data_IF_285835345975
#
_entry.id   IF_285835345975
#
_cell.length_a   1.000
_cell.length_b   1.000
_cell.length_c   1.000
_cell.angle_alpha   90.00
_cell.angle_beta   90.00
_cell.angle_gamma   90.00
#
_symmetry.space_group_name_H-M   'P 1'
#
loop_
_entity.id
_entity.type
_entity.pdbx_description
1 polymer ?
#
# COMPACT_ATOMS: atom_id res chain seq x y z
N UNK A 1 9.29 30.34 15.52
CA UNK A 1 9.83 29.60 14.63
C UNK A 1 9.55 28.74 13.33
N UNK A 2 9.52 29.12 12.65
CA UNK A 2 8.33 28.52 11.27
C UNK A 2 9.42 27.30 11.13
N UNK A 3 8.53 26.24 11.28
CA UNK A 3 9.45 25.25 10.66
C UNK A 3 9.26 24.99 8.83
N UNK A 4 10.10 24.70 8.48
CA UNK A 4 10.09 24.46 7.07
C UNK A 4 9.44 23.12 6.59
N UNK A 5 7.99 23.69 6.32
CA UNK A 5 7.23 22.56 5.84
C UNK A 5 7.84 22.03 4.66
N UNK A 6 8.36 22.45 3.68
CA UNK A 6 8.89 21.52 2.90
C UNK A 6 9.91 21.11 2.70
N UNK A 7 10.80 21.11 3.68
CA UNK A 7 11.76 19.89 4.39
C UNK A 7 11.12 18.68 4.80
N UNK A 8 9.96 18.72 5.62
CA UNK A 8 9.09 17.69 5.89
C UNK A 8 8.43 17.08 5.08
N UNK A 9 7.96 17.43 3.91
CA UNK A 9 6.63 17.05 2.99
C UNK A 9 7.57 16.44 2.29
N UNK A 10 8.92 17.04 1.84
CA UNK A 10 10.15 16.27 0.68
C UNK A 10 10.77 14.97 1.18
N UNK A 11 11.28 14.79 2.72
CA UNK A 11 11.29 13.55 3.41
C UNK A 11 10.49 12.97 3.00
N UNK A 12 9.07 12.76 3.68
CA UNK A 12 8.12 12.16 3.93
C UNK A 12 7.92 11.30 2.27
N UNK A 13 7.82 12.17 0.82
CA UNK A 13 7.59 11.32 -0.18
C UNK A 13 8.88 11.10 -0.73
N UNK A 14 10.16 11.21 -0.33
CA UNK A 14 11.49 10.26 -0.78
C UNK A 14 11.11 8.97 0.19
N UNK A 15 10.74 8.82 1.37
CA UNK A 15 10.63 8.25 2.25
C UNK A 15 9.47 7.12 1.71
N UNK A 16 8.24 7.09 1.14
CA UNK A 16 6.87 6.50 0.22
C UNK A 16 7.96 5.97 -1.17
N UNK A 17 8.17 7.05 -1.56
CA UNK A 17 9.07 6.59 -3.14
C UNK A 17 10.27 5.40 -2.67
N UNK A 18 10.88 5.52 -1.53
CA UNK A 18 12.08 4.69 -1.32
C UNK A 18 11.32 3.26 -1.28
N UNK A 19 10.21 3.21 -0.17
CA UNK A 19 9.80 1.98 0.22
C UNK A 19 8.95 1.25 -0.55
N UNK A 20 7.96 2.61 -1.14
CA UNK A 20 7.87 1.71 -2.59
C UNK A 20 8.11 0.84 -3.74
N UNK A 21 9.51 1.87 -4.40
CA UNK A 21 10.21 0.98 -4.97
C UNK A 21 11.02 -0.05 -4.31
N UNK A 22 11.26 -0.45 -3.38
CA UNK A 22 11.96 -1.73 -2.41
C UNK A 22 10.63 -2.77 -3.00
N UNK A 23 9.44 -2.29 -2.36
CA UNK A 23 8.04 -3.12 -2.81
C UNK A 23 7.84 -3.81 -4.35
N UNK A 24 7.97 -2.75 -5.27
CA UNK A 24 8.04 -3.14 -6.42
C UNK A 24 9.19 -3.60 -6.84
N UNK A 25 10.44 -3.91 -6.18
CA UNK A 25 10.96 -4.64 -7.05
C UNK A 25 11.35 -5.79 -6.34
N UNK A 26 10.58 -6.27 -5.39
CA UNK A 26 10.49 -7.32 -4.63
C UNK A 26 8.83 -8.15 -5.57
N UNK A 27 8.57 -7.45 -5.91
CA UNK A 27 7.16 -7.73 -6.46
C UNK A 27 7.14 -8.50 -7.69
N UNK A 28 8.52 -7.70 -8.80
CA UNK A 28 8.76 -7.76 -10.12
C UNK A 28 9.89 -9.39 -9.89
N UNK A 29 10.49 -9.66 -8.84
CA UNK A 29 11.07 -11.03 -8.95
C UNK A 29 10.24 -12.16 -8.10
N UNK A 30 8.96 -11.81 -8.15
CA UNK A 30 7.73 -13.16 -8.16
C UNK A 30 7.34 -13.62 -9.14
N UNK A 31 7.43 -14.62 -8.76
CA UNK A 31 6.51 -15.76 -10.21
C UNK A 31 4.93 -14.97 -10.72
N UNK A 32 4.41 -14.09 -9.61
CA UNK A 32 3.30 -13.34 -9.86
C UNK A 32 3.60 -12.93 -10.25
N UNK A 33 4.42 -11.87 -10.78
CA UNK A 33 5.16 -10.39 -10.83
C UNK A 33 3.83 -9.39 -11.78
N UNK A 34 3.40 -10.27 -12.70
CA UNK A 34 2.43 -9.52 -13.63
C UNK A 34 1.47 -9.65 -12.98
N UNK A 35 0.28 -10.52 -11.87
CA UNK A 35 -0.25 -10.58 -11.05
C UNK A 35 -0.24 -9.22 -10.33
N UNK A 36 1.04 -9.26 -9.41
CA UNK A 36 1.35 -8.18 -8.64
C UNK A 36 0.54 -6.60 -9.07
N UNK A 37 1.48 -6.44 -10.43
CA UNK A 37 1.63 -5.70 -10.95
C UNK A 37 -0.14 -4.85 -11.27
N UNK A 38 -0.88 -5.77 -12.06
CA UNK A 38 -2.37 -5.83 -12.28
C UNK A 38 -3.37 -5.15 -10.96
N UNK A 39 -2.92 -5.62 -10.14
CA UNK A 39 -3.43 -5.82 -8.45
C UNK A 39 -3.28 -4.06 -8.06
N UNK A 40 -1.60 -3.78 -7.90
CA UNK A 40 -1.42 -2.73 -7.12
C UNK A 40 -1.96 -1.83 -8.24
N UNK A 41 -2.11 -1.70 -9.60
CA UNK A 41 -2.60 -0.88 -10.04
C UNK A 41 -4.20 -0.65 -10.08
N UNK A 42 -5.19 -1.38 -9.80
CA UNK A 42 -6.42 -1.61 -9.35
C UNK A 42 -7.00 -1.65 -8.00
N UNK A 43 -5.75 -1.85 -7.04
CA UNK A 43 -6.37 -1.27 -5.42
C UNK A 43 -6.67 0.18 -5.45
N UNK A 44 -5.86 1.28 -5.96
CA UNK A 44 -5.96 2.51 -5.57
C UNK A 44 -7.52 2.87 -6.33
N UNK A 45 -8.15 2.33 -7.13
CA UNK A 45 -9.60 2.46 -7.57
C UNK A 45 -10.67 1.78 -6.62
N UNK A 46 -10.38 0.81 -5.86
CA UNK A 46 -11.06 -0.13 -5.22
C UNK A 46 -11.15 0.93 -3.98
N UNK A 47 -10.09 1.14 -3.22
CA UNK A 47 -10.44 2.13 -2.51
C UNK A 47 -10.97 3.20 -2.36
N UNK A 48 -11.04 3.97 -3.50
CA UNK A 48 -11.77 5.06 -4.00
C UNK A 48 -13.13 5.15 -3.94
N UNK A 49 -13.65 3.73 -4.92
CA UNK A 49 -14.68 2.95 -4.82
C UNK A 49 -16.01 2.36 -3.95
N UNK A 50 -14.59 1.79 -3.30
CA UNK A 50 -15.62 0.69 -1.95
C UNK A 50 -14.60 0.90 -0.52
N UNK A 51 -13.84 2.00 -0.37
CA UNK A 51 -13.70 2.41 0.77
C UNK A 51 -12.23 1.33 0.78
N UNK A 52 -11.00 2.01 1.91
CA UNK A 52 -10.17 1.14 2.42
C UNK A 52 -10.43 0.12 3.08
N UNK A 53 -11.14 -0.07 4.11
CA UNK A 53 -11.66 -1.47 4.60
C UNK A 53 -12.31 -2.70 3.98
N UNK A 54 -13.04 -2.01 3.07
CA UNK A 54 -13.54 -3.38 2.10
C UNK A 54 -12.38 -3.71 1.06
N UNK A 55 -11.61 -2.65 0.73
CA UNK A 55 -10.63 -3.01 -0.15
C UNK A 55 -9.67 -3.85 0.20
N UNK A 56 -9.38 -3.57 1.99
CA UNK A 56 -8.13 -4.62 2.15
C UNK A 56 -8.77 -6.07 2.78
N UNK A 57 -10.00 -6.12 3.15
CA UNK A 57 -10.62 -7.25 3.37
C UNK A 57 -10.68 -8.07 2.36
N UNK A 58 -11.32 -7.27 1.26
CA UNK A 58 -10.88 -8.58 0.00
C UNK A 58 -9.67 -8.93 -0.19
N UNK A 59 -8.20 -8.13 -0.77
CA UNK A 59 -6.97 -8.53 -1.10
C UNK A 59 -7.01 -9.56 0.25
N UNK A 60 -7.05 -9.50 1.27
CA UNK A 60 -6.77 -10.51 3.01
C UNK A 60 -7.71 -11.75 2.22
N UNK A 61 -9.31 -11.62 1.42
CA UNK A 61 -9.63 -12.71 1.11
C UNK A 61 -9.18 -13.79 0.30
N UNK A 62 -8.02 -13.33 -0.71
CA UNK A 62 -7.11 -13.77 -2.15
C UNK A 62 -6.23 -14.55 -1.23
N UNK A 63 -6.64 -15.42 -0.12
CA UNK A 63 -5.17 -15.86 0.34
C UNK A 63 -4.18 -16.95 -0.31
N UNK A 64 -4.76 -17.60 -1.54
CA UNK A 64 -3.89 -18.46 -2.94
C UNK A 64 -3.51 -17.45 -3.36
N UNK A 65 -3.77 -16.61 -3.73
CA UNK A 65 -2.69 -15.43 -4.78
C UNK A 65 -1.89 -14.81 -3.78
N UNK A 66 -0.77 -15.24 -4.33
CA UNK A 66 0.81 -14.31 -3.98
C UNK A 66 1.13 -13.20 -3.69
N UNK A 67 0.34 -12.53 -4.88
CA UNK A 67 0.41 -11.20 -5.32
C UNK A 67 -0.24 -10.62 -4.49
N UNK A 68 -1.66 -11.03 -4.13
CA UNK A 68 -2.50 -10.19 -3.35
C UNK A 68 -2.03 -10.28 -1.67
N UNK A 69 -0.96 -11.42 -1.50
CA UNK A 69 -0.62 -11.73 -0.32
C UNK A 69 0.65 -10.56 0.06
N UNK A 70 1.63 -10.59 -0.62
CA UNK A 70 2.89 -9.76 -0.94
C UNK A 70 2.01 -8.02 -0.60
N UNK A 71 0.84 -8.23 -1.64
CA UNK A 71 0.29 -6.68 -1.21
C UNK A 71 -0.17 -6.19 0.51
N UNK A 72 -0.69 -7.24 0.78
CA UNK A 72 -1.06 -7.04 2.25
C UNK A 72 -0.10 -6.88 2.98
N UNK A 73 1.04 -7.24 2.91
CA UNK A 73 1.70 -7.62 3.95
C UNK A 73 3.30 -5.91 4.13
N UNK A 74 3.14 -5.70 2.50
CA UNK A 74 3.90 -4.80 1.88
C UNK A 74 3.16 -3.87 2.76
N UNK A 75 1.75 -3.19 2.64
CA UNK A 75 1.12 -2.35 3.13
C UNK A 75 1.16 -2.06 4.62
N UNK A 76 0.54 -3.07 5.37
CA UNK A 76 0.99 -3.40 6.74
C UNK A 76 2.53 -3.18 7.60
N UNK A 77 3.53 -3.06 6.54
CA UNK A 77 4.53 -2.75 7.08
C UNK A 77 4.84 -1.05 6.79
N UNK A 78 4.10 -1.02 5.84
CA UNK A 78 4.54 0.73 4.84
C UNK A 78 3.83 1.37 6.22
N UNK A 79 2.88 1.14 6.92
CA UNK A 79 1.84 1.51 7.87
C UNK A 79 2.60 1.80 9.69
N UNK A 80 3.08 0.04 9.43
CA UNK A 80 3.61 -0.10 10.65
C UNK A 80 4.90 1.19 10.56
N UNK A 81 5.49 1.15 10.01
CA UNK A 81 6.76 2.06 9.26
C UNK A 81 6.66 3.83 9.36
N UNK A 82 5.54 3.94 9.26
CA UNK A 82 4.87 5.29 9.11
C UNK A 82 5.71 6.19 10.04
N UNK A 83 6.55 7.37 9.85
CA UNK A 83 7.00 8.13 11.05
C UNK A 83 5.97 9.10 11.71
N UNK A 84 4.56 9.23 11.35
CA UNK A 84 3.43 9.82 11.57
C UNK A 84 2.70 8.80 12.94
N UNK A 85 3.06 7.52 12.50
CA UNK A 85 2.06 6.66 13.50
C UNK A 85 0.68 6.59 13.65
N UNK A 86 0.69 6.70 12.41
CA UNK A 86 -0.98 6.89 11.94
C UNK A 86 -2.01 5.42 12.00
N UNK A 87 -1.02 4.14 12.21
CA UNK A 87 -1.71 3.24 12.64
C UNK A 87 -0.79 2.50 14.17
N UNK A 88 -0.93 2.49 15.00
CA UNK A 88 -0.43 1.33 16.04
C UNK A 88 -0.76 -0.20 15.67
N UNK A 89 0.26 -0.98 14.89
CA UNK A 89 -0.07 -2.08 14.35
C UNK A 89 1.64 -2.75 14.59
N UNK A 90 0.93 -4.05 14.85
CA UNK A 90 2.86 -4.73 15.61
C UNK A 90 2.48 -6.56 14.01
N UNK A 91 3.04 -7.11 14.74
CA UNK A 91 3.56 -7.89 13.37
C UNK A 91 2.94 -8.72 12.89
N UNK A 92 1.87 -9.62 14.57
CA UNK A 92 0.64 -10.30 14.51
C UNK A 92 -0.29 -9.89 14.37
N UNK A 93 -0.63 -8.19 14.18
CA UNK A 93 -2.11 -7.69 13.96
C UNK A 93 -2.56 -7.95 12.43
N UNK A 94 -3.98 -8.00 12.59
CA UNK A 94 -4.61 -7.90 12.14
C UNK A 94 -5.13 -6.25 11.11
N UNK A 95 -4.49 -6.17 10.11
CA UNK A 95 -4.59 -4.92 9.48
C UNK A 95 -6.05 -4.50 8.97
N UNK A 96 -6.88 -5.48 8.94
CA UNK A 96 -8.23 -5.09 8.00
C UNK A 96 -9.04 -4.88 10.05
N UNK A 97 -9.04 -5.76 10.73
CA UNK A 97 -9.49 -5.63 11.93
C UNK A 97 -8.95 -3.66 12.79
N UNK A 98 -7.63 -3.82 12.14
CA UNK A 98 -6.86 -2.05 13.11
C UNK A 98 -7.45 -0.77 12.31
N UNK A 99 -8.17 -1.17 11.18
CA UNK A 99 -8.20 -0.14 9.97
C UNK A 99 -10.02 0.00 10.27
N UNK A 100 -10.72 -1.02 10.90
CA UNK A 100 -12.15 -0.85 11.02
C UNK A 100 -12.28 -0.52 12.16
N UNK A 101 -10.91 -0.53 13.39
CA UNK A 101 -11.37 0.27 14.60
C UNK A 101 -11.21 1.15 14.74
N UNK A 102 -10.53 2.45 13.57
CA UNK A 102 -10.07 3.50 13.69
C UNK A 102 -11.73 4.58 13.75
N UNK A 103 -10.58 5.67 14.81
CA UNK A 103 -12.34 6.73 14.11
C UNK A 103 -12.30 7.67 12.80
N UNK A 104 -13.37 8.18 12.80
CA UNK A 104 -13.33 8.80 11.29
C UNK A 104 -12.23 9.83 10.93
N UNK A 105 -11.28 10.60 11.35
CA UNK A 105 -9.55 11.48 11.39
C UNK A 105 -9.33 10.12 10.79
N UNK A 106 -9.10 9.26 11.84
CA UNK A 106 -7.99 8.14 11.79
C UNK A 106 -8.32 7.61 10.86
N UNK A 107 -9.45 6.83 9.75
CA UNK A 107 -9.84 6.24 9.03
C UNK A 107 -9.31 6.79 7.61
N UNK A 108 -9.52 8.16 7.88
CA UNK A 108 -9.67 9.28 6.46
C UNK A 108 -7.98 9.74 6.10
N UNK A 109 -6.98 9.45 7.36
CA UNK A 109 -5.90 10.13 6.94
C UNK A 109 -4.80 8.81 7.01
N UNK A 110 -5.26 7.48 7.33
CA UNK A 110 -4.65 6.43 6.81
C UNK A 110 -5.21 5.87 5.68
N UNK A 111 -6.72 5.91 4.88
CA UNK A 111 -7.18 6.52 3.60
C UNK A 111 -5.95 7.02 2.63
N UNK A 112 -5.58 8.06 3.00
CA UNK A 112 -5.11 9.31 2.21
C UNK A 112 -3.19 8.74 2.10
N UNK A 113 -2.95 8.16 3.43
CA UNK A 113 -1.36 7.25 3.12
C UNK A 113 -1.43 5.99 2.47
N UNK A 114 -2.30 5.92 2.17
CA UNK A 114 -2.46 3.99 1.66
C UNK A 114 -2.14 4.78 0.09
N UNK A 115 -3.17 5.46 0.34
CA UNK A 115 -3.06 5.78 -1.85
C UNK A 115 -1.84 6.33 -1.88
N UNK A 116 -1.13 7.58 -1.16
CA UNK A 116 -0.02 7.89 -1.52
C UNK A 116 0.84 7.12 -1.89
N UNK A 117 1.29 6.35 -0.70
CA UNK A 117 2.12 4.86 -0.86
C UNK A 117 1.74 4.07 -2.31
N UNK A 118 0.76 3.98 -2.83
CA UNK A 118 0.29 3.27 -3.56
C UNK A 118 0.19 3.53 -5.43
N UNK A 119 0.15 5.60 -4.98
CA UNK A 119 0.55 5.95 -6.56
C UNK A 119 2.21 5.42 -6.65
N UNK A 120 3.36 5.98 -5.56
CA UNK A 120 4.48 5.47 -6.08
C UNK A 120 4.86 3.95 -6.49
N UNK A 121 4.21 2.95 -5.48
CA UNK A 121 4.21 1.62 -5.62
C UNK A 121 3.81 1.29 -7.44
N UNK A 122 2.65 1.71 -7.58
CA UNK A 122 2.07 1.63 -9.18
C UNK A 122 2.86 2.34 -9.78
N UNK A 123 3.88 3.76 -10.30
CA UNK A 123 4.03 3.80 -10.75
C UNK A 123 5.66 3.01 -11.14
N UNK A 124 6.37 2.32 -10.39
CA UNK A 124 7.41 1.41 -10.20
C UNK A 124 7.39 0.30 -10.59
N UNK A 125 5.59 -0.39 -9.89
CA UNK A 125 5.63 -1.87 -10.47
C UNK A 125 5.15 -1.73 -12.37
N UNK A 126 5.02 -0.39 -12.70
CA UNK A 126 4.69 -0.32 -14.00
C UNK A 126 6.29 -0.11 -14.45
N UNK A 127 7.22 0.71 -14.04
CA UNK A 127 8.71 0.18 -14.85
C UNK A 127 9.50 -0.50 -14.84
N UNK A 128 9.08 -1.34 -13.12
CA UNK A 128 10.35 -3.02 -13.38
C UNK A 128 9.24 -3.82 -13.89
N UNK A 129 7.90 -4.13 -14.15
CA UNK A 129 7.23 -5.26 -14.69
C UNK A 129 7.04 -5.16 -15.94
N UNK A 130 7.24 -6.02 -17.09
CA UNK A 130 6.76 -5.74 -18.31
C UNK A 130 5.76 -6.69 -18.41
N UNK A 131 5.04 -6.33 -19.53
CA UNK A 131 3.41 -7.10 -19.87
C UNK A 131 2.61 -6.92 -18.92
N UNK A 132 1.54 -7.73 -18.93
CA UNK A 132 -0.07 -7.60 -18.34
C UNK A 132 -0.40 -9.13 -17.86
N UNK A 133 -0.86 -9.41 -16.79
CA UNK A 133 -1.04 -10.74 -16.81
C UNK A 133 -2.14 -10.91 -17.49
N UNK A 134 -2.65 -12.29 -17.60
CA UNK A 134 -3.17 -13.56 -18.48
C UNK A 134 -4.32 -12.99 -17.93
N UNK A 135 -5.51 -12.31 -18.34
CA UNK A 135 -7.20 -12.36 -17.85
C UNK A 135 -7.38 -13.46 -17.95
N UNK A 136 -8.01 -14.18 -16.69
CA UNK A 136 -9.10 -15.07 -16.45
C UNK A 136 -10.62 -14.29 -16.58
#
# INVERSE_FOLDING_TARGET
MKMDNTTTIKGLEQGRAKFAYDCALEGSQQPTKKEYKSHVKKIPMLIKTNGLGSTFAFVKSKKNDAAYHLIYEQTKQWLKRDEKTLLNINEDDDLVEKIISLDSPGYRAITNEVLAFFNWLTRFAEGLIEGEAENE
#
